data_IF_609736011277
#
_entry.id   IF_609736011277
#
_cell.length_a   1.000
_cell.length_b   1.000
_cell.length_c   1.000
_cell.angle_alpha   90.00
_cell.angle_beta   90.00
_cell.angle_gamma   90.00
#
_symmetry.space_group_name_H-M   'P 1'
#
loop_
_entity.id
_entity.type
_entity.pdbx_description
1 polymer ?
#
# COMPACT_ATOMS: atom_id res chain seq x y z
N UNK A 1 -9.17 -32.23 44.23
CA UNK A 1 -9.56 -33.15 42.53
C UNK A 1 -10.54 -31.35 42.12
N UNK A 2 -10.78 -31.65 41.09
CA UNK A 2 -11.04 -30.02 40.33
C UNK A 2 -9.95 -29.44 39.91
N UNK A 3 -9.42 -29.27 38.65
CA UNK A 3 -9.91 -29.33 37.75
C UNK A 3 -10.51 -28.15 37.05
N UNK A 4 -9.66 -27.39 37.03
CA UNK A 4 -11.14 -26.19 36.42
C UNK A 4 -9.47 -25.13 35.79
N UNK A 5 -8.40 -25.77 35.22
CA UNK A 5 -7.96 -24.85 34.03
C UNK A 5 -9.00 -24.87 33.10
N UNK A 6 -10.30 -24.08 32.84
CA UNK A 6 -10.81 -23.32 31.85
C UNK A 6 -9.72 -23.19 30.38
N UNK A 7 -9.37 -24.07 29.98
CA UNK A 7 -9.18 -23.76 28.73
C UNK A 7 -10.26 -23.11 27.43
N UNK A 8 -10.76 -21.51 28.29
CA UNK A 8 -11.75 -21.24 27.70
C UNK A 8 -10.99 -19.66 27.78
N UNK A 9 -10.27 -19.17 26.66
CA UNK A 9 -10.92 -19.46 25.02
C UNK A 9 -10.60 -18.77 24.20
N UNK A 10 -9.48 -19.02 23.67
CA UNK A 10 -8.58 -18.19 22.47
C UNK A 10 -9.24 -18.71 21.13
N UNK A 11 -10.77 -17.97 21.22
CA UNK A 11 -11.84 -17.88 20.25
C UNK A 11 -11.88 -16.83 20.15
N UNK A 12 -12.38 -15.56 20.84
CA UNK A 12 -12.59 -14.48 20.75
C UNK A 12 -11.49 -13.48 20.55
N UNK A 13 -11.29 -13.41 18.96
CA UNK A 13 -10.35 -12.29 18.27
C UNK A 13 -11.34 -11.01 18.46
N UNK A 14 -10.96 -10.24 19.36
CA UNK A 14 -11.70 -9.54 20.05
C UNK A 14 -12.49 -8.25 18.53
N UNK A 15 -13.83 -8.03 18.69
CA UNK A 15 -14.19 -7.43 17.74
C UNK A 15 -13.25 -5.97 16.83
N UNK A 16 -12.22 -5.46 17.85
CA UNK A 16 -11.45 -4.56 17.68
C UNK A 16 -9.82 -5.00 16.73
N UNK A 17 -9.89 -6.31 16.69
CA UNK A 17 -8.78 -7.11 15.85
C UNK A 17 -9.39 -7.78 14.49
N UNK A 18 -10.27 -8.03 14.38
CA UNK A 18 -11.05 -8.55 13.86
C UNK A 18 -11.79 -6.83 12.45
N UNK A 19 -11.68 -5.93 13.27
CA UNK A 19 -11.61 -4.34 12.40
C UNK A 19 -10.33 -4.07 12.01
N UNK A 20 -9.09 -4.21 12.84
CA UNK A 20 -7.92 -4.10 12.18
C UNK A 20 -7.89 -4.95 10.91
N UNK A 21 -7.79 -6.31 11.03
CA UNK A 21 -7.49 -7.43 9.73
C UNK A 21 -8.34 -7.21 8.68
N UNK A 22 -9.60 -6.27 8.83
CA UNK A 22 -10.74 -6.18 7.46
C UNK A 22 -10.16 -4.70 6.99
N UNK A 23 -9.04 -3.58 8.04
CA UNK A 23 -8.64 -2.37 7.54
C UNK A 23 -7.40 -2.80 6.89
N UNK A 24 -6.74 -3.89 7.21
CA UNK A 24 -5.46 -3.57 6.94
C UNK A 24 -5.24 -3.92 5.05
N UNK A 25 -5.90 -4.02 4.30
CA UNK A 25 -5.85 -4.81 2.62
C UNK A 25 -6.25 -3.15 2.13
N UNK A 26 -6.65 -2.16 3.07
CA UNK A 26 -7.02 -0.84 2.31
C UNK A 26 -5.89 -0.22 2.74
N UNK A 27 -5.47 -0.33 3.75
CA UNK A 27 -4.39 0.43 4.70
C UNK A 27 -2.92 0.11 3.49
N UNK A 28 -2.67 -1.15 2.93
CA UNK A 28 -1.88 -1.53 2.62
C UNK A 28 -2.11 -0.89 0.67
N UNK A 29 -3.25 -0.76 0.37
CA UNK A 29 -3.32 -0.30 -0.55
C UNK A 29 -2.93 1.42 -0.79
N UNK A 30 -3.21 2.25 0.05
CA UNK A 30 -2.80 3.44 0.19
C UNK A 30 -1.21 3.27 0.27
N UNK A 31 -0.84 2.90 1.04
CA UNK A 31 0.92 2.47 0.71
C UNK A 31 1.27 2.56 -0.26
N UNK A 32 1.04 1.64 -1.41
CA UNK A 32 1.51 1.50 -2.24
C UNK A 32 1.03 2.57 -3.42
N UNK A 33 0.08 2.96 -3.43
CA UNK A 33 -0.02 4.33 -4.35
C UNK A 33 0.73 5.94 -3.81
N UNK A 34 1.36 5.88 -2.52
CA UNK A 34 2.02 6.76 -1.91
C UNK A 34 3.62 6.56 -2.09
N UNK A 35 3.79 5.38 -1.62
CA UNK A 35 5.06 4.71 -2.39
C UNK A 35 5.48 4.98 -3.88
N UNK A 36 4.09 4.36 -4.94
CA UNK A 36 4.35 5.00 -6.46
C UNK A 36 4.93 6.41 -6.55
N UNK A 37 4.03 6.94 -6.20
CA UNK A 37 3.66 8.76 -6.12
C UNK A 37 5.17 9.31 -5.62
N UNK A 38 5.83 8.74 -4.58
CA UNK A 38 6.81 9.24 -4.03
C UNK A 38 8.37 8.88 -4.50
N UNK A 39 8.07 7.56 -5.41
CA UNK A 39 9.08 6.95 -6.40
C UNK A 39 9.42 8.02 -7.59
N UNK A 40 8.05 8.07 -8.24
CA UNK A 40 7.81 8.79 -9.38
C UNK A 40 8.18 10.35 -9.47
N UNK A 41 7.98 11.22 -8.17
CA UNK A 41 8.17 12.35 -8.18
C UNK A 41 9.72 12.51 -7.49
N UNK A 42 10.35 11.75 -6.64
CA UNK A 42 11.72 11.42 -6.56
C UNK A 42 12.50 11.57 -7.84
N UNK A 43 12.39 10.54 -8.46
CA UNK A 43 12.83 10.23 -9.87
C UNK A 43 12.88 11.27 -10.73
N UNK A 44 12.01 11.89 -10.93
CA UNK A 44 11.15 13.23 -11.60
C UNK A 44 12.12 13.98 -11.53
N UNK A 45 12.07 14.43 -9.69
CA UNK A 45 13.18 15.50 -9.38
C UNK A 45 14.44 15.41 -9.42
N UNK A 46 14.82 14.65 -9.22
CA UNK A 46 16.17 14.09 -9.60
C UNK A 46 16.96 13.62 -10.99
N UNK A 47 16.20 13.69 -12.16
CA UNK A 47 16.28 13.92 -13.57
C UNK A 47 16.29 15.37 -13.25
N UNK A 48 15.43 16.23 -13.05
CA UNK A 48 15.40 17.45 -13.18
C UNK A 48 16.56 18.72 -12.79
N UNK A 49 17.16 18.02 -11.73
CA UNK A 49 18.35 18.19 -10.82
C UNK A 49 19.59 18.34 -11.67
N UNK A 50 19.69 17.09 -12.38
CA UNK A 50 20.69 16.39 -13.07
C UNK A 50 20.92 17.14 -14.31
N UNK A 51 20.02 17.53 -15.04
CA UNK A 51 19.40 18.37 -16.49
C UNK A 51 19.50 19.61 -16.09
N UNK A 52 19.55 20.30 -15.24
CA UNK A 52 19.41 21.82 -15.01
C UNK A 52 18.02 22.39 -15.73
N UNK A 53 16.89 21.46 -16.09
CA UNK A 53 15.70 21.12 -16.90
C UNK A 53 14.46 21.75 -16.61
N UNK A 54 14.29 23.06 -16.80
CA UNK A 54 13.15 23.73 -16.71
C UNK A 54 12.21 22.13 -16.14
N UNK A 55 10.74 22.41 -14.90
CA UNK A 55 10.45 21.23 -14.35
C UNK A 55 9.67 20.29 -15.09
N UNK A 56 10.70 19.63 -16.00
CA UNK A 56 9.53 18.42 -17.10
C UNK A 56 9.52 16.75 -16.59
N UNK A 57 11.06 16.95 -15.69
CA UNK A 57 11.16 15.64 -15.25
C UNK A 57 10.12 15.25 -14.03
N UNK A 58 10.29 16.25 -13.32
CA UNK A 58 9.04 16.06 -12.30
C UNK A 58 7.60 16.09 -13.05
N UNK A 59 7.33 16.99 -13.59
CA UNK A 59 6.01 16.36 -14.75
C UNK A 59 5.66 15.29 -15.68
N UNK A 60 6.56 14.58 -15.82
CA UNK A 60 6.65 13.67 -16.73
C UNK A 60 6.77 12.18 -15.24
N UNK A 61 7.36 12.76 -14.26
CA UNK A 61 7.97 11.33 -12.98
C UNK A 61 6.43 11.32 -12.53
N UNK A 62 5.83 12.26 -12.00
CA UNK A 62 4.31 12.59 -11.23
C UNK A 62 3.45 12.21 -12.15
N UNK A 63 3.64 12.48 -13.36
CA UNK A 63 2.31 11.08 -14.11
C UNK A 63 2.78 9.29 -14.26
N UNK A 64 3.61 9.49 -14.34
CA UNK A 64 4.37 7.90 -14.61
C UNK A 64 4.23 7.47 -12.95
N UNK A 65 4.41 8.08 -12.03
CA UNK A 65 4.23 7.87 -10.69
C UNK A 65 2.85 7.31 -10.41
N UNK A 66 1.71 8.44 -10.76
CA UNK A 66 0.24 8.36 -11.07
C UNK A 66 0.20 7.10 -11.71
N UNK A 67 0.40 7.02 -12.85
CA UNK A 67 0.03 5.53 -13.77
C UNK A 67 0.98 4.40 -13.04
N UNK A 68 1.72 4.47 -12.23
CA UNK A 68 3.09 3.48 -11.42
C UNK A 68 1.81 2.60 -10.35
N UNK A 69 1.37 4.17 -9.94
CA UNK A 69 0.27 3.95 -8.68
C UNK A 69 -0.89 3.05 -9.02
N UNK A 70 -1.84 3.23 -9.87
CA UNK A 70 -2.89 2.70 -10.61
C UNK A 70 -2.90 1.48 -10.69
N UNK A 71 -1.20 1.00 -11.69
CA UNK A 71 -1.37 -0.25 -12.23
C UNK A 71 -0.55 -0.86 -11.33
N UNK A 72 -0.10 -0.30 -10.23
CA UNK A 72 0.23 -1.55 -9.07
C UNK A 72 -1.27 -1.47 -8.15
N UNK A 73 -2.24 -1.00 -7.72
CA UNK A 73 -3.43 -1.00 -7.26
C UNK A 73 -4.33 -2.37 -8.46
N UNK A 74 -4.66 -1.90 -9.62
CA UNK A 74 -4.95 -2.62 -10.80
C UNK A 74 -4.54 -4.32 -10.60
N UNK A 75 -2.96 -4.49 -10.64
CA UNK A 75 -2.36 -5.41 -10.54
C UNK A 75 -2.67 -6.12 -9.25
N UNK A 76 -2.91 -5.70 -7.86
CA UNK A 76 -3.47 -6.24 -6.74
C UNK A 76 -4.61 -6.55 -6.65
N UNK A 77 -5.64 -5.81 -7.22
CA UNK A 77 -6.82 -6.54 -7.52
C UNK A 77 -7.14 -7.74 -8.59
N UNK A 78 -6.28 -8.16 -9.67
CA UNK A 78 -6.21 -8.87 -10.51
C UNK A 78 -5.74 -10.18 -10.07
N UNK A 79 -4.76 -9.70 -9.35
CA UNK A 79 -4.07 -10.71 -8.08
C UNK A 79 -4.78 -11.98 -7.84
N UNK A 80 -5.84 -11.03 -7.57
CA UNK A 80 -7.10 -11.70 -6.01
C UNK A 80 -8.11 -12.36 -7.39
N UNK A 81 -8.09 -12.30 -8.57
CA UNK A 81 -9.43 -12.76 -9.51
C UNK A 81 -8.96 -14.13 -10.11
N UNK A 82 -7.53 -14.34 -9.87
CA UNK A 82 -6.86 -15.92 -10.22
C UNK A 82 -6.46 -17.06 -9.27
N UNK A 83 -7.42 -17.33 -7.97
CA UNK A 83 -7.35 -17.96 -6.92
C UNK A 83 -9.14 -18.24 -7.24
#
# INVERSE_FOLDING_TARGET
MEDGRKDKDGSELSPEARAQRAAAPYISAVWRMVGGVLVGGGAGWFIDERFHSSPWGLIVGLFLGMGAGFYAMIKGLSSMNKR
#
